data_IF_763526487743
#
_entry.id   IF_763526487743
#
_cell.length_a   1.000
_cell.length_b   1.000
_cell.length_c   1.000
_cell.angle_alpha   90.00
_cell.angle_beta   90.00
_cell.angle_gamma   90.00
#
_symmetry.space_group_name_H-M   'P 1'
#
loop_
_entity.id
_entity.type
_entity.pdbx_description
1 polymer ?
#
# COMPACT_ATOMS: atom_id res chain seq x y z
N UNK A 1 -2.67 11.63 0.68
CA UNK A 1 -2.43 9.72 0.60
C UNK A 1 -1.52 9.64 1.21
N UNK A 2 -1.11 8.99 1.96
CA UNK A 2 -0.21 8.21 2.85
C UNK A 2 -0.32 6.39 2.23
N UNK A 3 0.84 6.09 2.19
CA UNK A 3 1.39 5.08 1.75
C UNK A 3 2.74 3.90 2.72
N UNK A 4 2.52 3.11 3.13
CA UNK A 4 3.86 2.28 3.72
C UNK A 4 4.03 0.63 2.78
N UNK A 5 5.06 0.74 2.27
CA UNK A 5 5.11 -0.34 1.03
C UNK A 5 6.65 -1.02 2.10
N UNK A 6 6.06 -2.58 1.96
CA UNK A 6 7.26 -3.17 2.58
C UNK A 6 7.16 -4.08 1.61
N UNK A 7 8.53 -4.33 0.95
CA UNK A 7 9.29 -5.68 0.06
C UNK A 7 9.33 -6.63 1.06
N UNK A 8 8.67 -7.61 0.41
CA UNK A 8 8.08 -9.20 0.85
C UNK A 8 8.77 -10.09 0.08
N UNK A 9 8.85 -11.13 0.94
CA UNK A 9 9.29 -12.45 -0.09
C UNK A 9 7.58 -12.88 -0.07
N UNK A 10 6.69 -12.97 1.12
CA UNK A 10 4.80 -13.40 1.09
C UNK A 10 4.28 -12.27 1.78
N UNK A 11 2.96 -12.41 1.21
CA UNK A 11 2.64 -12.04 2.34
C UNK A 11 0.78 -12.47 2.44
N UNK A 12 -0.14 -11.87 3.45
CA UNK A 12 -1.32 -12.63 3.06
C UNK A 12 -2.23 -11.54 3.63
N UNK A 13 -3.39 -11.60 3.57
CA UNK A 13 -4.54 -10.93 4.13
C UNK A 13 -5.91 -12.09 4.34
N UNK A 14 -6.41 -11.87 5.56
CA UNK A 14 -7.75 -12.57 5.84
C UNK A 14 -8.71 -12.13 6.87
N UNK A 15 -10.04 -12.69 6.88
CA UNK A 15 -11.03 -11.92 7.51
C UNK A 15 -12.05 -12.97 7.93
N UNK A 16 -11.86 -13.18 8.96
CA UNK A 16 -12.62 -14.43 10.04
C UNK A 16 -12.27 -15.63 9.45
N UNK A 17 -10.51 -15.57 9.38
CA UNK A 17 -9.88 -16.95 9.39
C UNK A 17 -9.61 -17.26 7.46
N UNK A 18 -10.23 -16.53 7.13
CA UNK A 18 -10.18 -16.71 5.28
C UNK A 18 -9.63 -15.83 4.83
N UNK A 19 -8.24 -16.89 4.50
CA UNK A 19 -7.34 -15.45 3.28
C UNK A 19 -8.18 -15.10 2.27
N UNK A 20 -8.26 -13.72 2.25
CA UNK A 20 -8.79 -12.68 0.85
C UNK A 20 -7.77 -12.38 -0.25
N UNK A 21 -6.71 -12.39 0.33
CA UNK A 21 -5.84 -12.50 -0.99
C UNK A 21 -3.85 -12.47 -0.35
N UNK A 22 -3.51 -12.45 -0.98
CA UNK A 22 -1.88 -13.79 -0.66
C UNK A 22 -0.99 -13.32 -2.35
N UNK A 23 0.25 -13.10 -1.82
CA UNK A 23 1.34 -13.07 -2.71
C UNK A 23 2.45 -13.15 -2.31
N UNK A 24 3.39 -13.70 -3.27
CA UNK A 24 4.15 -14.59 -3.40
C UNK A 24 5.53 -12.88 -3.24
N UNK A 25 6.71 -13.09 -3.85
CA UNK A 25 7.47 -12.07 -4.11
C UNK A 25 7.50 -10.64 -4.11
N UNK A 26 7.10 -9.32 -3.90
CA UNK A 26 6.66 -8.50 -4.50
C UNK A 26 6.86 -7.25 -3.27
N UNK A 27 5.62 -6.42 -3.35
CA UNK A 27 5.16 -5.60 -2.06
C UNK A 27 4.07 -5.73 -1.58
N UNK A 28 3.74 -5.40 -0.08
CA UNK A 28 2.48 -5.08 0.72
C UNK A 28 2.22 -3.76 0.80
N UNK A 29 1.22 -3.22 0.83
CA UNK A 29 0.84 -1.92 0.57
C UNK A 29 0.10 -1.33 1.69
N UNK A 30 0.42 -0.27 2.37
CA UNK A 30 -0.89 -0.01 3.33
C UNK A 30 -1.17 1.39 2.53
N UNK A 31 -2.43 1.97 2.68
CA UNK A 31 -2.94 2.66 1.67
C UNK A 31 -3.98 3.18 2.70
N UNK A 32 -3.58 4.51 3.45
CA UNK A 32 -4.41 6.27 3.87
C UNK A 32 -4.75 6.77 2.98
N UNK A 33 -6.28 7.42 3.27
CA UNK A 33 -6.67 8.50 2.60
C UNK A 33 -7.17 9.40 3.57
N UNK A 34 -7.13 11.06 3.02
CA UNK A 34 -7.50 11.73 3.65
C UNK A 34 -8.68 12.84 2.69
N UNK A 35 -9.24 13.80 3.39
CA UNK A 35 -10.57 14.07 2.69
C UNK A 35 -10.34 14.96 1.43
N UNK A 36 -8.57 15.70 1.50
CA UNK A 36 -8.35 16.44 0.25
C UNK A 36 -7.80 15.57 -0.81
N UNK A 37 -7.47 14.14 -0.70
CA UNK A 37 -7.16 13.31 -1.50
C UNK A 37 -8.16 13.07 -2.89
N UNK A 38 -7.52 13.12 -4.55
CA UNK A 38 -7.85 12.88 -5.33
C UNK A 38 -7.67 11.90 -6.28
N UNK A 39 -8.36 12.11 -7.34
CA UNK A 39 -7.42 10.89 -8.42
C UNK A 39 -5.78 11.16 -9.06
N UNK A 40 -5.63 12.55 -8.84
CA UNK A 40 -3.70 13.20 -8.88
C UNK A 40 -2.96 12.37 -7.99
N UNK A 41 -3.91 12.83 -6.69
CA UNK A 41 -2.90 12.05 -5.66
C UNK A 41 -2.75 9.75 -5.91
N UNK A 42 -3.35 9.57 -6.22
CA UNK A 42 -3.67 7.84 -6.55
C UNK A 42 -3.29 7.67 -7.97
N UNK A 43 -3.04 8.54 -9.03
CA UNK A 43 -2.06 8.81 -10.52
C UNK A 43 -0.95 8.60 -9.91
N UNK A 44 -0.30 9.71 -9.32
CA UNK A 44 1.11 10.01 -9.07
C UNK A 44 1.84 9.36 -7.90
N UNK A 45 0.93 8.68 -6.65
CA UNK A 45 1.64 7.45 -6.10
C UNK A 45 1.55 5.94 -6.68
N UNK A 46 0.49 5.67 -7.51
CA UNK A 46 0.71 4.10 -8.42
C UNK A 46 1.80 4.52 -9.07
N UNK A 47 1.94 4.83 -9.61
CA UNK A 47 3.18 5.04 -10.83
C UNK A 47 4.70 5.29 -9.68
N UNK A 48 4.50 5.98 -8.50
CA UNK A 48 5.72 6.37 -8.13
C UNK A 48 5.89 4.66 -7.41
N UNK A 49 5.32 3.78 -6.88
CA UNK A 49 5.14 2.81 -6.29
C UNK A 49 5.59 1.74 -7.49
N UNK A 50 5.17 1.92 -8.39
CA UNK A 50 5.40 1.02 -9.40
C UNK A 50 6.90 1.01 -9.74
N UNK A 51 7.64 1.98 -10.03
CA UNK A 51 8.64 2.54 -10.15
C UNK A 51 9.74 2.34 -9.25
N UNK A 52 9.76 2.51 -8.06
CA UNK A 52 10.52 1.99 -7.02
C UNK A 52 11.72 1.10 -7.22
N UNK A 53 12.74 1.31 -7.32
CA UNK A 53 13.54 0.25 -7.12
C UNK A 53 14.60 0.07 -5.65
N UNK A 54 13.71 -0.56 -5.79
CA UNK A 54 13.71 -1.35 -4.31
C UNK A 54 13.99 -2.95 -4.30
N UNK A 55 14.02 -3.18 -5.03
CA UNK A 55 14.66 -4.88 -5.42
C UNK A 55 16.24 -4.92 -6.33
N UNK A 56 16.33 -6.20 -5.51
CA UNK A 56 17.89 -6.25 -5.53
C UNK A 56 18.57 -7.01 -6.89
N UNK A 57 19.41 -6.20 -7.76
CA UNK A 57 19.87 -6.65 -9.04
C UNK A 57 20.81 -7.27 -8.96
N UNK A 58 21.24 -8.15 -10.12
CA UNK A 58 22.69 -9.61 -10.09
C UNK A 58 23.69 -8.58 -9.34
N UNK A 59 24.43 -7.26 -9.33
CA UNK A 59 25.49 -6.83 -8.86
C UNK A 59 24.74 -6.70 -6.80
N UNK A 60 23.68 -7.10 -6.47
CA UNK A 60 23.23 -7.32 -5.43
C UNK A 60 23.04 -5.61 -4.70
N UNK A 61 22.77 -4.50 -5.85
CA UNK A 61 22.11 -3.31 -5.55
C UNK A 61 20.69 -3.17 -5.83
N UNK A 62 19.90 -2.21 -5.08
CA UNK A 62 18.49 -1.91 -4.85
C UNK A 62 18.27 -1.19 -6.38
N UNK A 63 17.65 -1.98 -7.61
CA UNK A 63 17.82 -1.32 -8.65
C UNK A 63 16.75 -1.68 -9.50
N UNK A 64 16.09 -2.56 -9.42
CA UNK A 64 15.09 -3.13 -10.05
C UNK A 64 14.23 -2.76 -9.23
N UNK A 65 12.89 -2.35 -9.84
CA UNK A 65 11.28 -2.24 -9.85
C UNK A 65 10.57 -3.35 -9.58
N UNK A 66 9.39 -3.34 -9.21
CA UNK A 66 8.01 -4.18 -8.79
C UNK A 66 7.84 -4.84 -10.20
N UNK A 67 8.27 -4.43 -11.21
CA UNK A 67 7.90 -4.79 -12.46
C UNK A 67 8.88 -5.50 -13.18
N UNK A 68 9.98 -4.68 -12.54
CA UNK A 68 11.28 -5.80 -13.26
C UNK A 68 11.39 -6.95 -12.79
N UNK A 69 11.11 -7.10 -11.67
CA UNK A 69 11.69 -8.62 -11.61
C UNK A 69 9.75 -9.42 -11.39
N UNK A 70 9.21 -8.85 -12.43
CA UNK A 70 7.39 -9.39 -11.98
C UNK A 70 6.74 -9.90 -11.21
N UNK A 71 7.01 -8.83 -10.15
CA UNK A 71 6.43 -9.05 -8.80
C UNK A 71 5.13 -8.62 -8.49
N UNK A 72 4.75 -9.51 -7.60
CA UNK A 72 3.37 -9.49 -6.83
C UNK A 72 2.71 -8.43 -6.21
N UNK A 73 1.49 -7.40 -6.25
CA UNK A 73 1.49 -6.34 -5.04
C UNK A 73 0.22 -6.91 -4.37
N UNK A 74 -0.03 -6.63 -2.98
CA UNK A 74 -0.84 -7.06 -2.50
C UNK A 74 -1.38 -5.51 -1.47
N UNK A 75 -2.56 -4.70 -1.89
CA UNK A 75 -2.93 -3.36 -1.34
C UNK A 75 -4.27 -4.09 -0.03
N UNK A 76 -3.76 -3.20 0.60
CA UNK A 76 -4.94 -3.10 2.40
C UNK A 76 -5.09 -1.48 2.76
N UNK A 77 -6.14 -0.95 2.46
CA UNK A 77 -6.56 -0.19 3.31
C UNK A 77 -6.21 0.00 4.83
N UNK A 78 -5.53 1.37 5.12
CA UNK A 78 -5.23 1.32 6.65
C UNK A 78 -5.78 3.29 7.00
N UNK A 79 -6.76 3.05 7.26
CA UNK A 79 -7.06 4.48 7.64
C UNK A 79 -6.13 5.50 8.81
N UNK A 80 -5.62 4.54 10.05
CA UNK A 80 -5.09 4.94 10.88
C UNK A 80 -3.64 5.35 10.52
N UNK A 81 -3.46 5.37 9.39
CA UNK A 81 -1.93 6.07 8.72
C UNK A 81 -2.56 7.83 9.09
N UNK A 82 -3.32 8.28 8.73
CA UNK A 82 -3.70 9.35 9.24
C UNK A 82 -4.02 9.47 10.78
N UNK A 83 -3.37 8.84 11.82
CA UNK A 83 -3.75 9.24 13.04
C UNK A 83 -2.88 10.43 13.43
N UNK A 84 -3.77 11.21 14.02
CA UNK A 84 -2.95 12.26 14.79
C UNK A 84 -2.69 11.60 16.20
N UNK A 85 -1.54 11.76 17.15
CA UNK A 85 -0.90 11.51 18.47
C UNK A 85 -0.24 12.81 19.19
N UNK A 86 -0.83 14.02 18.80
CA UNK A 86 -0.20 14.86 19.04
C UNK A 86 -0.35 15.57 20.62
N UNK A 87 -2.14 14.87 21.07
CA UNK A 87 -2.48 15.09 22.20
C UNK A 87 -2.67 13.83 22.82
N UNK A 88 -2.17 13.50 24.13
CA UNK A 88 -2.22 11.82 24.71
C UNK A 88 -2.25 11.25 23.69
N UNK A 89 -2.69 9.88 24.90
CA UNK A 89 -2.14 8.49 24.05
C UNK A 89 -3.14 8.07 23.44
N UNK A 90 -4.31 8.74 23.40
CA UNK A 90 -5.41 8.12 22.47
C UNK A 90 -5.50 8.67 20.95
N UNK A 91 -5.00 8.04 20.17
CA UNK A 91 -5.02 8.60 18.68
C UNK A 91 -6.42 8.60 18.08
N UNK A 92 -6.49 10.52 17.20
CA UNK A 92 -7.68 10.75 16.84
C UNK A 92 -7.41 10.64 15.09
N UNK A 93 -8.41 9.86 14.81
CA UNK A 93 -8.39 9.93 12.86
C UNK A 93 -9.31 10.72 12.18
N UNK A 94 -9.82 11.88 12.68
CA UNK A 94 -10.48 12.98 12.41
C UNK A 94 -9.94 13.48 10.95
N UNK A 95 -8.40 13.40 10.59
CA UNK A 95 -7.99 13.39 9.27
C UNK A 95 -8.26 12.73 8.16
N UNK A 96 -8.57 11.22 8.34
CA UNK A 96 -9.04 10.10 7.68
C UNK A 96 -10.24 10.55 7.20
N UNK A 97 -10.15 10.05 5.52
CA UNK A 97 -11.54 10.60 4.51
C UNK A 97 -12.63 9.30 5.32
N UNK A 98 -13.72 9.80 4.81
CA UNK A 98 -15.06 8.74 4.95
C UNK A 98 -14.95 7.97 3.80
N UNK A 99 -15.43 6.94 4.27
CA UNK A 99 -15.92 5.62 3.54
C UNK A 99 -16.19 6.53 1.87
N UNK A 100 -17.29 7.08 1.97
CA UNK A 100 -17.96 7.70 0.91
C UNK A 100 -16.86 8.19 -0.22
N UNK A 101 -16.13 8.86 0.38
CA UNK A 101 -14.72 9.41 -0.14
C UNK A 101 -13.78 8.49 -0.59
N UNK A 102 -13.14 7.99 0.58
CA UNK A 102 -11.81 6.75 0.25
C UNK A 102 -12.27 5.74 -0.24
N UNK A 103 -13.30 5.11 -0.40
CA UNK A 103 -13.82 3.73 -1.15
C UNK A 103 -13.38 3.98 -2.53
N UNK A 104 -14.29 4.95 -3.15
CA UNK A 104 -14.19 4.95 -4.67
C UNK A 104 -12.01 5.58 -4.96
N UNK A 105 -11.51 6.07 -4.10
CA UNK A 105 -10.19 6.52 -4.31
C UNK A 105 -9.12 5.30 -3.92
N UNK A 106 -9.69 4.49 -2.91
CA UNK A 106 -8.80 3.05 -2.99
C UNK A 106 -9.09 2.38 -3.82
N UNK A 107 -10.22 2.11 -4.86
CA UNK A 107 -10.89 1.39 -5.74
C UNK A 107 -10.24 1.56 -7.02
N UNK A 108 -9.84 3.07 -7.27
CA UNK A 108 -9.14 3.76 -8.02
C UNK A 108 -7.44 3.36 -8.22
N UNK A 109 -7.10 3.58 -6.54
CA UNK A 109 -5.64 2.89 -6.79
C UNK A 109 -5.13 1.41 -7.40
N UNK A 110 -5.96 1.06 -7.00
CA UNK A 110 -5.95 -0.66 -6.91
C UNK A 110 -6.15 -0.80 -8.42
N UNK A 111 -7.29 -0.37 -9.59
CA UNK A 111 -7.53 -0.12 -10.77
C UNK A 111 -6.13 0.61 -11.66
N UNK A 112 -5.57 1.77 -10.75
CA UNK A 112 -4.48 2.26 -11.45
C UNK A 112 -2.97 0.97 -11.02
N UNK A 113 -3.04 0.57 -10.02
CA UNK A 113 -1.94 -0.28 -9.92
C UNK A 113 -2.02 -1.77 -11.07
N UNK A 114 -3.39 -2.05 -11.33
CA UNK A 114 -3.44 -2.88 -12.11
C UNK A 114 -2.65 -2.49 -13.61
N UNK A 115 -3.06 -1.51 -13.70
CA UNK A 115 -2.20 -1.21 -15.24
C UNK A 115 -0.77 -1.00 -15.49
N UNK A 116 -0.46 -1.09 -14.30
CA UNK A 116 0.92 -1.14 -14.37
C UNK A 116 1.81 -1.93 -14.03
N UNK A 117 1.70 -3.11 -13.65
CA UNK A 117 2.09 -4.37 -12.95
C UNK A 117 1.57 -5.61 -14.12
N UNK A 118 1.65 -6.27 -14.04
CA UNK A 118 1.25 -7.85 -15.12
C UNK A 118 0.63 -8.86 -13.99
N UNK A 119 1.13 -9.17 -13.13
CA UNK A 119 0.28 -9.95 -12.40
C UNK A 119 -1.42 -8.93 -11.18
N UNK A 120 -2.36 -9.95 -11.40
CA UNK A 120 -3.40 -9.05 -10.32
C UNK A 120 -3.40 -8.64 -9.47
N UNK A 121 -3.58 -7.42 -8.85
CA UNK A 121 -3.60 -6.74 -7.44
C UNK A 121 -3.99 -7.84 -6.81
N UNK A 122 -3.93 -7.97 -5.48
CA UNK A 122 -3.97 -8.63 -4.47
C UNK A 122 -4.68 -7.60 -3.42
N UNK A 123 -5.81 -8.00 -2.89
CA UNK A 123 -6.61 -6.68 -1.80
C UNK A 123 -7.03 -7.61 -0.85
N UNK A 124 -7.27 -6.57 0.22
CA UNK A 124 -8.60 -7.06 1.44
C UNK A 124 -9.86 -6.56 0.94
N UNK A 125 -10.13 -6.03 1.82
CA UNK A 125 -11.77 -5.59 2.03
C UNK A 125 -11.50 -4.46 2.19
N UNK A 126 -11.92 -3.26 1.74
CA UNK A 126 -12.43 -2.03 2.77
C UNK A 126 -12.87 -2.18 4.12
N UNK A 127 -13.12 -1.81 5.04
CA UNK A 127 -13.02 -1.57 5.97
C UNK A 127 -13.37 -2.34 6.81
N UNK A 128 -12.64 -4.15 6.65
CA UNK A 128 -13.28 -4.85 6.79
C UNK A 128 -12.32 -5.22 8.31
N UNK A 129 -12.70 -6.35 9.32
CA UNK A 129 -11.52 -6.21 10.58
C UNK A 129 -10.44 -7.04 9.75
N UNK A 130 -8.88 -7.13 9.16
CA UNK A 130 -8.33 -8.12 8.44
C UNK A 130 -7.15 -8.18 9.80
N UNK A 131 -6.82 -9.42 9.28
CA UNK A 131 -5.06 -9.98 9.19
C UNK A 131 -4.31 -9.87 8.36
N UNK A 132 -3.20 -9.38 9.03
CA UNK A 132 -2.56 -8.96 7.69
C UNK A 132 -0.81 -9.62 8.01
N UNK A 133 -0.65 -10.44 7.71
CA UNK A 133 0.99 -11.61 7.54
C UNK A 133 1.77 -11.06 6.70
N UNK A 134 2.96 -11.27 6.98
CA UNK A 134 4.05 -10.91 6.31
C UNK A 134 5.40 -11.16 6.22
N UNK A 135 6.52 -11.54 5.51
CA UNK A 135 7.80 -11.54 5.63
C UNK A 135 8.49 -10.23 4.53
N UNK A 136 9.05 -9.21 6.12
CA UNK A 136 9.44 -8.30 4.99
C UNK A 136 10.89 -8.65 4.76
N UNK A 137 11.42 -8.37 3.70
CA UNK A 137 12.82 -8.93 3.02
C UNK A 137 13.54 -7.86 2.86
N UNK A 138 14.76 -8.33 4.05
CA UNK A 138 15.19 -6.92 3.88
C UNK A 138 15.90 -6.67 5.55
N UNK A 139 15.05 -5.42 6.22
CA UNK A 139 13.80 -5.83 6.11
C UNK A 139 14.04 -3.87 5.15
N UNK A 140 13.15 -4.04 4.39
CA UNK A 140 12.70 -2.77 3.62
C UNK A 140 11.18 -2.51 3.49
N UNK A 141 11.38 -0.82 4.46
CA UNK A 141 9.85 -0.27 4.25
C UNK A 141 9.86 1.35 4.32
N UNK A 142 9.41 1.43 3.51
CA UNK A 142 9.27 2.96 2.87
C UNK A 142 8.00 3.71 2.83
N UNK A 143 7.67 4.94 3.55
CA UNK A 143 6.91 5.57 4.00
C UNK A 143 6.44 7.01 2.80
N UNK A 144 5.63 6.78 1.96
CA UNK A 144 5.37 7.92 1.22
C UNK A 144 4.09 8.93 1.53
N UNK A 145 4.43 9.98 1.24
CA UNK A 145 2.85 10.84 1.58
C UNK A 145 2.99 12.26 0.43
N UNK A 146 1.35 11.92 -0.35
CA UNK A 146 1.29 12.56 -1.51
C UNK A 146 1.32 14.42 -1.50
N UNK A 147 0.94 14.43 -0.03
CA UNK A 147 0.94 15.88 0.94
C UNK A 147 2.46 16.37 0.77
N UNK A 148 3.46 15.34 1.42
CA UNK A 148 4.98 15.82 1.10
C UNK A 148 5.72 15.26 0.52
N UNK A 149 6.08 15.26 -0.43
CA UNK A 149 6.77 14.49 -1.38
C UNK A 149 8.77 14.90 -1.13
N UNK A 150 8.82 14.86 0.03
CA UNK A 150 9.98 14.65 0.76
C UNK A 150 11.15 13.53 0.31
#
# INVERSE_FOLDING_TARGET
>A
MRAVIQRVSNASVSISEKVCGAINQGLMILIGIEESDGPEDVDWLTRKIASLRIFTDADGKMNQSVCDINGQVLVVSQFTLHASTKKGTRPSFIRAARPEHAAPLYEGFIKSMNELIDSPVETGEFGADMQVQLTNDGPVTIWIDTKNKS
#
